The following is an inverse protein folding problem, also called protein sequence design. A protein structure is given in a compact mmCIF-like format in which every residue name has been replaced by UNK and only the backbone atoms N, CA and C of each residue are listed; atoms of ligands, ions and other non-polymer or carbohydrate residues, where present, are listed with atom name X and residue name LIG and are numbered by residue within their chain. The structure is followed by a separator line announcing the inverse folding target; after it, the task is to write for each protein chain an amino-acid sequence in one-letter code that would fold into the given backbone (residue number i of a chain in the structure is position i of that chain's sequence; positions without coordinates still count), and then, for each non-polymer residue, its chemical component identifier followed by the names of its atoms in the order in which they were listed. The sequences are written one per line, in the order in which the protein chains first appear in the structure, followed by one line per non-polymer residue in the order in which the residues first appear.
data_IF_954473928017
#
_entry.id   IF_954473928017
#
_cell.length_a   1.000
_cell.length_b   1.000
_cell.length_c   1.000
_cell.angle_alpha   90.00
_cell.angle_beta   90.00
_cell.angle_gamma   90.00
#
_symmetry.space_group_name_H-M   'P 1'
#
loop_
_entity.id
_entity.type
_entity.pdbx_description
1 polymer ?
#
# COMPACT_ATOMS: atom_id res chain seq x y z
N UNK A 1 -13.05 20.24 -3.69
CA UNK A 1 -14.13 21.01 -2.91
C UNK A 1 -13.11 22.15 -1.70
N UNK A 2 -12.08 21.80 -1.49
CA UNK A 2 -11.05 22.45 0.21
C UNK A 2 -11.59 22.51 1.47
N UNK A 3 -12.04 20.44 1.51
CA UNK A 3 -12.37 20.21 2.79
C UNK A 3 -11.70 18.85 2.83
N UNK A 4 -10.76 18.53 4.18
CA UNK A 4 -11.01 17.32 4.37
C UNK A 4 -11.35 16.58 4.74
N UNK A 5 -12.03 15.40 5.12
CA UNK A 5 -12.17 14.18 6.03
C UNK A 5 -11.67 13.16 5.99
N UNK A 6 -11.83 12.91 7.36
CA UNK A 6 -11.04 11.48 7.82
C UNK A 6 -12.30 10.51 8.20
N UNK A 7 -12.39 9.04 7.96
CA UNK A 7 -13.18 8.08 7.86
C UNK A 7 -12.80 6.83 8.61
N UNK A 8 -13.30 6.50 9.14
CA UNK A 8 -13.12 5.13 10.24
C UNK A 8 -14.19 4.70 10.61
N UNK A 9 -14.35 3.28 10.92
CA UNK A 9 -14.97 2.16 11.89
C UNK A 9 -15.64 1.27 11.31
N UNK A 10 -15.77 0.48 12.17
CA UNK A 10 -15.88 -1.35 12.53
C UNK A 10 -17.33 -1.37 13.27
N UNK A 11 -18.74 -1.76 12.94
CA UNK A 11 -18.85 -2.20 11.30
C UNK A 11 -19.54 -0.94 11.22
N UNK A 12 -19.75 0.31 11.68
CA UNK A 12 -20.58 1.54 11.43
C UNK A 12 -19.34 2.78 11.07
N UNK A 13 -19.83 3.03 9.26
CA UNK A 13 -19.00 3.70 9.04
C UNK A 13 -18.90 5.39 9.99
N UNK A 14 -18.50 6.23 10.13
CA UNK A 14 -17.73 7.29 10.67
C UNK A 14 -17.31 8.63 9.75
N UNK A 15 -17.40 9.51 9.98
CA UNK A 15 -16.27 10.81 9.52
C UNK A 15 -16.60 11.73 9.97
N UNK A 16 -15.54 12.92 10.25
CA UNK A 16 -15.74 13.64 11.00
C UNK A 16 -15.03 14.96 9.75
N UNK A 17 -15.25 16.07 9.47
CA UNK A 17 -14.64 17.41 8.77
C UNK A 17 -13.48 17.97 9.69
N UNK A 18 -12.55 18.03 9.13
CA UNK A 18 -10.86 18.16 9.86
C UNK A 18 -11.14 19.70 9.15
N UNK A 19 -10.58 20.56 10.47
CA UNK A 19 -10.20 22.17 9.88
C UNK A 19 -8.99 22.22 9.61
N UNK A 20 -8.87 23.78 8.58
CA UNK A 20 -7.54 23.95 8.07
C UNK A 20 -5.77 23.26 8.89
N UNK A 21 -6.32 23.12 9.76
CA UNK A 21 -4.53 22.46 10.21
C UNK A 21 -4.26 20.89 10.96
N UNK A 22 -5.71 20.24 10.12
CA UNK A 22 -5.42 18.48 9.50
C UNK A 22 -5.39 17.79 11.03
N UNK A 23 -5.12 18.78 12.45
CA UNK A 23 -5.04 18.04 12.98
C UNK A 23 -6.17 17.97 14.48
N UNK A 24 -6.75 19.03 13.96
CA UNK A 24 -8.21 18.95 14.64
C UNK A 24 -9.52 18.97 13.61
N UNK A 25 -10.90 18.71 14.52
CA UNK A 25 -11.81 19.07 13.44
C UNK A 25 -13.09 19.90 13.79
N UNK A 26 -13.74 20.12 13.24
CA UNK A 26 -14.84 20.73 13.23
C UNK A 26 -16.48 19.83 14.55
N UNK A 27 -16.47 20.61 15.05
CA UNK A 27 -17.44 20.17 16.04
C UNK A 27 -19.03 20.86 15.93
N UNK A 28 -19.20 21.32 15.04
CA UNK A 28 -20.58 21.79 14.80
C UNK A 28 -21.38 20.76 13.95
N UNK A 29 -20.91 20.16 13.32
CA UNK A 29 -21.59 18.67 12.28
C UNK A 29 -21.80 17.38 13.30
N UNK A 30 -22.32 16.50 12.76
CA UNK A 30 -23.42 15.78 13.61
C UNK A 30 -23.57 16.01 15.31
N UNK A 31 -22.88 14.48 15.58
CA UNK A 31 -22.81 14.58 17.28
C UNK A 31 -21.52 14.92 18.05
N UNK A 32 -21.43 16.09 18.54
CA UNK A 32 -20.02 16.94 18.47
C UNK A 32 -18.59 16.65 17.82
N UNK A 33 -19.28 17.25 16.42
CA UNK A 33 -18.32 16.77 15.31
C UNK A 33 -18.42 15.51 14.54
N UNK A 34 -18.55 14.40 15.12
CA UNK A 34 -19.11 12.77 14.28
C UNK A 34 -20.18 12.68 14.02
N UNK A 35 -19.83 12.43 12.47
CA UNK A 35 -21.27 12.11 11.83
C UNK A 35 -20.90 10.30 11.47
N UNK A 36 -22.11 9.86 11.89
CA UNK A 36 -22.65 8.61 11.80
C UNK A 36 -23.39 8.79 10.38
N UNK A 37 -22.67 7.69 9.53
CA UNK A 37 -22.92 7.45 7.96
C UNK A 37 -24.33 6.18 8.49
N UNK A 38 -25.43 6.76 7.83
CA UNK A 38 -26.68 5.81 7.32
C UNK A 38 -26.18 4.32 7.02
N UNK A 39 -26.38 3.49 7.89
CA UNK A 39 -26.23 2.13 7.21
C UNK A 39 -27.33 1.49 6.51
N UNK A 40 -27.36 1.68 4.59
CA UNK A 40 -28.42 0.91 4.52
C UNK A 40 -27.85 0.34 3.40
N UNK A 41 -28.49 -1.17 3.03
CA UNK A 41 -28.58 -2.06 1.88
C UNK A 41 -28.12 -1.31 0.54
N UNK A 42 -29.10 -0.32 -0.14
CA UNK A 42 -28.81 0.37 -1.04
C UNK A 42 -27.38 1.63 -0.94
N UNK A 43 -26.83 1.62 0.16
CA UNK A 43 -25.35 2.16 0.41
C UNK A 43 -24.08 1.38 0.23
N UNK A 44 -24.67 0.02 1.44
CA UNK A 44 -23.34 -0.15 1.52
C UNK A 44 -23.28 -2.07 1.22
N UNK A 45 -24.41 -2.19 0.46
CA UNK A 45 -24.46 -4.07 0.26
C UNK A 45 -25.59 -4.35 1.04
N UNK A 46 -26.03 -5.36 0.37
CA UNK A 46 -27.30 -6.71 1.46
C UNK A 46 -26.51 -7.56 2.01
N UNK A 47 -25.90 -8.00 3.00
CA UNK A 47 -25.12 -8.72 3.99
C UNK A 47 -25.92 -10.15 4.33
N UNK A 48 -25.67 -10.79 3.56
CA UNK A 48 -26.09 -12.35 3.63
C UNK A 48 -26.55 -13.15 4.84
N UNK A 49 -25.60 -12.69 6.08
CA UNK A 49 -25.84 -12.92 7.19
C UNK A 49 -26.06 -11.87 8.31
N UNK A 50 -27.19 -11.29 8.19
CA UNK A 50 -27.52 -9.95 9.39
C UNK A 50 -27.19 -10.30 10.60
N UNK A 51 -26.67 -9.77 11.83
CA UNK A 51 -27.06 -9.57 13.24
C UNK A 51 -26.88 -8.17 13.80
N UNK A 52 -27.67 -8.11 14.71
CA UNK A 52 -27.59 -6.92 15.62
C UNK A 52 -26.27 -5.98 15.17
N UNK A 53 -25.14 -6.34 14.92
CA UNK A 53 -23.84 -5.70 14.73
C UNK A 53 -23.77 -5.43 13.91
N UNK A 54 -23.79 -5.65 12.57
CA UNK A 54 -23.70 -6.16 11.12
C UNK A 54 -25.00 -6.35 10.15
N UNK A 55 -25.30 -5.37 9.55
CA UNK A 55 -26.51 -5.21 8.73
C UNK A 55 -26.52 -4.86 7.88
N UNK A 56 -25.32 -4.39 7.12
CA UNK A 56 -24.93 -4.10 5.61
C UNK A 56 -23.75 -5.29 5.52
N UNK A 57 -23.40 -5.26 3.93
CA UNK A 57 -22.12 -5.85 3.36
C UNK A 57 -20.69 -5.14 3.84
N UNK A 58 -20.98 -4.03 4.81
CA UNK A 58 -19.89 -3.35 5.09
C UNK A 58 -19.25 -3.52 6.58
N UNK A 59 -17.37 -4.05 6.28
CA UNK A 59 -17.19 -4.41 7.36
C UNK A 59 -16.32 -3.37 8.19
N UNK A 60 -15.59 -2.41 7.50
CA UNK A 60 -14.15 -2.32 8.37
C UNK A 60 -12.98 -1.24 7.40
N UNK A 61 -12.18 -0.63 6.93
CA UNK A 61 -11.54 -0.62 6.14
C UNK A 61 -11.56 0.57 4.88
N UNK A 62 -12.37 1.76 5.66
CA UNK A 62 -12.86 2.69 4.31
C UNK A 62 -11.62 3.62 3.78
N UNK A 63 -11.79 3.90 2.65
CA UNK A 63 -10.78 4.33 1.75
C UNK A 63 -11.83 4.79 0.56
N UNK A 64 -11.33 6.55 1.23
CA UNK A 64 -12.24 7.52 0.08
C UNK A 64 -11.48 7.96 -0.94
N UNK A 65 -11.55 8.07 -2.24
CA UNK A 65 -11.10 8.20 -2.88
C UNK A 65 -11.83 9.26 -4.17
N UNK A 66 -11.65 10.30 -4.94
CA UNK A 66 -12.23 11.59 -6.00
C UNK A 66 -11.32 10.79 -7.24
N UNK A 67 -12.27 10.48 -8.31
CA UNK A 67 -11.87 10.05 -9.73
C UNK A 67 -12.96 10.15 -10.16
N UNK A 68 -12.70 10.41 -11.97
CA UNK A 68 -13.91 10.41 -12.86
C UNK A 68 -15.14 11.26 -12.45
N UNK A 69 -14.94 12.04 -11.69
CA UNK A 69 -16.09 13.30 -11.40
C UNK A 69 -16.77 13.13 -10.04
N UNK A 70 -16.75 11.67 -9.66
CA UNK A 70 -17.27 11.62 -8.03
C UNK A 70 -16.71 10.71 -7.17
N UNK A 71 -16.99 10.76 -6.25
CA UNK A 71 -16.19 9.53 -4.87
C UNK A 71 -16.61 8.47 -4.85
N UNK A 72 -15.46 7.23 -4.92
CA UNK A 72 -15.56 6.14 -4.33
C UNK A 72 -14.92 5.50 -3.03
N UNK A 73 -15.92 5.44 -2.14
CA UNK A 73 -15.87 4.57 -0.91
C UNK A 73 -15.32 2.85 -1.39
N UNK A 74 -14.21 2.87 -0.71
CA UNK A 74 -13.90 1.31 -1.16
C UNK A 74 -13.56 1.24 0.08
N UNK A 75 -14.15 -0.33 1.38
CA UNK A 75 -14.09 -0.85 2.41
C UNK A 75 -14.08 -2.44 1.93
N UNK A 76 -13.42 -2.80 3.42
CA UNK A 76 -13.95 -4.67 3.26
C UNK A 76 -14.90 -5.21 4.08
N UNK A 77 -15.43 -6.37 3.04
CA UNK A 77 -17.13 -6.05 3.19
C UNK A 77 -17.25 -7.82 3.31
N UNK A 78 -17.97 -8.36 3.76
CA UNK A 78 -19.10 -10.15 3.45
C UNK A 78 -18.57 -10.78 4.57
N UNK A 79 -17.56 -10.36 5.92
CA UNK A 79 -17.13 -10.73 7.19
C UNK A 79 -16.34 -11.27 6.35
N UNK A 80 -15.47 -12.35 7.68
CA UNK A 80 -14.19 -13.16 7.27
C UNK A 80 -14.06 -14.72 6.52
N UNK A 81 -13.53 -14.98 5.87
CA UNK A 81 -12.51 -14.13 4.89
C UNK A 81 -13.37 -13.02 4.28
N UNK A 82 -12.94 -11.55 3.91
CA UNK A 82 -13.08 -10.22 3.42
C UNK A 82 -12.87 -10.35 2.54
N UNK A 83 -14.14 -9.88 1.40
CA UNK A 83 -13.76 -9.04 0.15
C UNK A 83 -13.71 -7.63 0.20
N UNK A 84 -13.14 -6.97 -0.75
CA UNK A 84 -13.01 -5.23 -1.27
C UNK A 84 -14.35 -4.55 -1.57
N UNK A 85 -15.19 -4.55 -1.54
CA UNK A 85 -16.98 -3.06 -2.15
C UNK A 85 -16.56 -1.86 -2.14
N UNK A 86 -16.96 -1.24 -3.11
CA UNK A 86 -17.04 -0.43 -3.18
C UNK A 86 -18.30 0.73 -3.19
N UNK A 87 -18.73 1.81 -2.96
CA UNK A 87 -19.59 2.22 -3.21
C UNK A 87 -19.21 3.58 -3.85
N UNK A 88 -20.24 4.60 -4.29
CA UNK A 88 -19.78 6.06 -5.05
C UNK A 88 -20.89 7.14 -4.49
N UNK A 89 -20.38 8.14 -4.53
CA UNK A 89 -21.23 8.75 -4.03
C UNK A 89 -21.16 10.33 -5.09
N UNK A 90 -22.17 11.49 -5.45
CA UNK A 90 -21.76 12.99 -5.83
C UNK A 90 -20.65 14.00 -5.03
N UNK A 91 -20.89 13.44 -3.89
CA UNK A 91 -19.50 14.76 -2.87
C UNK A 91 -19.03 13.51 -1.77
N UNK A 92 -18.31 13.86 -1.25
CA UNK A 92 -17.15 12.94 -0.30
C UNK A 92 -18.22 12.60 0.64
N UNK A 93 -19.37 13.40 1.04
CA UNK A 93 -20.07 12.82 2.57
C UNK A 93 -21.48 11.80 1.87
N UNK A 94 -21.76 11.68 0.84
CA UNK A 94 -22.99 10.55 0.11
C UNK A 94 -23.64 12.21 -0.84
N UNK A 95 -24.64 11.30 -0.71
CA UNK A 95 -25.44 10.05 -0.27
C UNK A 95 -24.81 9.09 -1.30
N UNK A 96 -24.33 7.42 -0.74
CA UNK A 96 -23.63 6.41 -1.16
C UNK A 96 -24.89 5.35 -1.66
N UNK A 97 -24.09 5.19 -2.92
CA UNK A 97 -24.76 4.04 -3.87
C UNK A 97 -24.34 2.80 -4.03
N UNK A 98 -24.29 1.49 -2.91
CA UNK A 98 -23.41 0.29 -3.73
C UNK A 98 -23.17 0.01 -4.94
N UNK A 99 -22.41 -0.08 -5.53
CA UNK A 99 -21.67 -0.82 -6.63
C UNK A 99 -21.34 -2.18 -6.70
N UNK A 100 -21.04 -2.80 -5.71
CA UNK A 100 -20.40 -4.28 -5.31
C UNK A 100 -19.38 -4.58 -5.13
N UNK A 101 -18.59 -5.93 -5.34
CA UNK A 101 -17.58 -6.42 -4.62
C UNK A 101 -16.59 -6.18 -6.12
N UNK A 102 -15.56 -5.17 -5.77
CA UNK A 102 -14.42 -4.60 -6.95
C UNK A 102 -12.95 -6.10 -6.86
N UNK A 103 -13.02 -6.36 -5.94
CA UNK A 103 -11.83 -7.63 -5.63
C UNK A 103 -12.71 -8.46 -4.65
N UNK A 104 -12.65 -10.12 -5.13
CA UNK A 104 -13.39 -10.98 -4.62
C UNK A 104 -12.14 -11.93 -3.80
N UNK A 105 -12.82 -13.12 -3.30
CA UNK A 105 -11.44 -14.15 -2.52
C UNK A 105 -11.07 -14.57 -3.62
N UNK A 106 -9.50 -14.84 -3.29
CA UNK A 106 -8.69 -14.78 -3.85
C UNK A 106 -7.87 -16.31 -2.97
N UNK A 107 -7.17 -16.82 -3.56
CA UNK A 107 -6.03 -17.88 -2.97
C UNK A 107 -4.88 -16.90 -2.68
N UNK A 108 -4.47 -17.04 -1.94
CA UNK A 108 -3.01 -16.48 -1.09
C UNK A 108 -3.51 -14.63 -0.60
N UNK A 109 -5.00 -14.75 -0.78
CA UNK A 109 -5.36 -13.20 0.50
C UNK A 109 -5.43 -13.39 1.54
N UNK A 110 -5.12 -12.52 2.49
CA UNK A 110 -4.73 -12.54 3.64
C UNK A 110 -7.09 -12.41 4.08
N UNK A 111 -6.88 -13.67 5.30
CA UNK A 111 -8.38 -13.30 5.56
C UNK A 111 -9.20 -12.21 6.03
N UNK A 112 -8.58 -10.89 6.40
CA UNK A 112 -8.90 -9.55 6.14
C UNK A 112 -8.26 -9.13 5.29
N UNK A 113 -8.79 -7.69 4.13
CA UNK A 113 -8.71 -7.06 3.18
C UNK A 113 -9.08 -5.51 3.20
N UNK A 114 -7.79 -4.80 3.33
CA UNK A 114 -8.08 -3.53 3.09
C UNK A 114 -7.30 -2.87 1.88
N UNK A 115 -8.48 -2.05 1.40
CA UNK A 115 -7.69 -1.19 -0.11
C UNK A 115 -6.82 0.08 0.05
N UNK A 116 -6.22 0.36 -0.91
CA UNK A 116 -5.88 1.83 -0.64
C UNK A 116 -6.00 2.23 -2.40
N UNK A 117 -6.33 3.33 -2.63
CA UNK A 117 -6.55 3.86 -4.14
C UNK A 117 -5.77 5.43 -3.86
N UNK A 118 -4.92 5.37 -5.04
CA UNK A 118 -3.99 6.60 -5.36
C UNK A 118 -4.05 6.99 -7.06
N UNK A 119 -4.04 8.53 -7.42
CA UNK A 119 -3.46 9.15 -8.28
C UNK A 119 -1.44 9.30 -8.52
N UNK A 120 -1.25 8.43 -9.33
CA UNK A 120 -0.07 8.32 -9.51
C UNK A 120 0.27 8.60 -11.30
N UNK A 121 1.20 9.60 -11.32
CA UNK A 121 1.95 9.86 -12.53
C UNK A 121 0.48 9.78 -13.47
N UNK A 122 -0.90 10.05 -13.78
CA UNK A 122 -2.28 9.81 -14.47
C UNK A 122 -2.68 8.25 -14.41
N UNK A 123 -1.91 7.18 -13.71
CA UNK A 123 -2.33 6.24 -13.35
C UNK A 123 -3.02 6.14 -11.95
N UNK A 124 -4.67 5.55 -11.91
CA UNK A 124 -4.84 4.95 -10.83
C UNK A 124 -4.68 4.01 -10.30
N UNK A 125 -3.70 3.71 -9.16
CA UNK A 125 -3.52 2.42 -8.90
C UNK A 125 -4.09 1.95 -7.52
N UNK A 126 -4.72 0.68 -7.31
CA UNK A 126 -5.31 0.10 -6.44
C UNK A 126 -4.25 -0.90 -5.16
N UNK A 127 -3.94 -0.55 -4.11
CA UNK A 127 -3.21 -1.17 -3.25
C UNK A 127 -3.83 -2.07 -2.33
N UNK A 128 -3.63 -3.49 -2.15
CA UNK A 128 -3.94 -4.12 -1.04
C UNK A 128 -2.91 -4.83 -0.11
N UNK A 129 -3.36 -5.98 0.00
CA UNK A 129 -2.06 -6.95 0.96
C UNK A 129 -2.62 -8.43 0.91
N UNK A 130 -1.36 -9.49 0.37
CA UNK A 130 -1.83 -10.44 0.49
C UNK A 130 -1.13 -11.35 1.57
N UNK A 131 -0.71 -12.55 1.67
CA UNK A 131 -0.09 -13.36 2.67
C UNK A 131 1.42 -14.12 2.17
N UNK A 132 1.39 -14.09 0.52
CA UNK A 132 2.63 -14.62 -0.39
C UNK A 132 3.45 -14.53 -0.34
N UNK A 133 4.03 -13.71 0.67
CA UNK A 133 5.78 -13.34 1.04
C UNK A 133 6.05 -14.98 1.56
N UNK A 134 7.23 -15.17 1.98
CA UNK A 134 8.04 -15.88 2.91
C UNK A 134 7.86 -15.32 4.51
N UNK A 135 6.78 -16.65 5.00
CA UNK A 135 6.66 -15.88 6.78
C UNK A 135 5.20 -15.34 6.33
N UNK A 136 5.18 -15.38 5.68
CA UNK A 136 2.95 -14.26 5.30
C UNK A 136 1.95 -15.20 6.05
N UNK A 137 1.18 -14.49 6.34
CA UNK A 137 0.06 -15.17 6.92
C UNK A 137 -1.21 -14.00 7.28
N UNK A 138 -2.07 -14.36 7.54
CA UNK A 138 -3.47 -12.87 7.93
C UNK A 138 -2.97 -12.09 8.75
N UNK A 139 -2.11 -12.08 9.44
CA UNK A 139 -1.57 -10.48 10.00
C UNK A 139 -0.32 -10.15 9.49
N UNK A 140 0.60 -11.07 9.00
CA UNK A 140 1.99 -10.61 8.22
C UNK A 140 1.33 -10.76 6.89
N UNK A 141 1.18 -9.41 6.60
CA UNK A 141 1.00 -8.86 5.23
C UNK A 141 1.40 -8.22 4.27
N UNK A 142 1.51 -8.32 2.96
CA UNK A 142 2.50 -7.88 2.21
C UNK A 142 1.89 -7.25 1.10
N UNK A 143 2.51 -5.84 1.30
CA UNK A 143 1.61 -4.66 0.13
C UNK A 143 1.50 -5.67 -1.59
N UNK A 144 0.29 -5.30 -2.32
CA UNK A 144 0.34 -5.47 -3.41
C UNK A 144 -0.61 -4.20 -3.87
N UNK A 145 -0.15 -4.42 -5.16
CA UNK A 145 -0.40 -3.02 -6.13
C UNK A 145 -1.31 -3.63 -7.62
N UNK A 146 -1.99 -3.40 -8.28
CA UNK A 146 -2.61 -3.44 -9.55
C UNK A 146 -3.29 -2.18 -9.76
N UNK A 147 -3.47 -1.85 -10.97
CA UNK A 147 -4.44 -1.18 -12.20
C UNK A 147 -5.32 -0.92 -11.72
N UNK A 148 -6.09 0.64 -11.51
CA UNK A 148 -7.30 0.55 -11.00
C UNK A 148 -7.74 0.89 -12.56
N UNK A 149 -8.49 0.00 -13.27
CA UNK A 149 -9.10 0.03 -14.68
C UNK A 149 -11.03 0.70 -14.40
N UNK A 150 -11.39 1.20 -15.08
CA UNK A 150 -12.72 1.72 -15.40
C UNK A 150 -13.80 1.18 -16.43
N UNK A 151 -14.63 0.88 -15.75
CA UNK A 151 -15.15 0.01 -17.62
C UNK A 151 -16.21 1.78 -18.37
N UNK A 152 -16.47 1.82 -19.32
CA UNK A 152 -17.05 2.48 -20.31
C UNK A 152 -18.28 3.53 -19.22
N UNK A 153 -19.28 2.14 -18.43
CA UNK A 153 -20.11 2.96 -17.63
C UNK A 153 -19.66 3.53 -16.13
N UNK A 154 -18.27 3.77 -16.20
CA UNK A 154 -17.61 4.36 -14.97
C UNK A 154 -17.31 3.04 -13.99
N UNK A 155 -18.01 2.38 -13.53
CA UNK A 155 -17.61 1.38 -13.04
C UNK A 155 -15.92 0.86 -12.61
N UNK A 156 -15.81 -0.10 -11.66
CA UNK A 156 -14.67 -0.30 -11.54
C UNK A 156 -14.78 -1.63 -12.20
N UNK A 157 -13.41 -1.69 -12.87
CA UNK A 157 -13.69 -3.02 -13.35
C UNK A 157 -13.08 -4.23 -12.36
N UNK A 158 -13.54 -5.15 -11.94
CA UNK A 158 -12.91 -6.39 -11.31
C UNK A 158 -11.63 -6.49 -10.84
N UNK A 159 -10.72 -6.19 -10.01
CA UNK A 159 -9.20 -6.55 -9.77
C UNK A 159 -9.15 -8.29 -9.07
N UNK A 160 -7.83 -8.39 -10.15
CA UNK A 160 -7.73 -10.07 -9.89
C UNK A 160 -6.39 -9.61 -9.41
N UNK A 161 -5.84 -10.29 -8.79
CA UNK A 161 -4.85 -10.58 -7.69
C UNK A 161 -3.57 -10.70 -9.10
N UNK A 162 -2.56 -10.53 -9.33
CA UNK A 162 -1.50 -11.23 -9.99
C UNK A 162 -0.12 -11.05 -9.32
N UNK A 163 0.89 -12.30 -9.79
CA UNK A 163 2.00 -12.42 -9.32
C UNK A 163 2.67 -11.47 -10.07
N UNK A 164 3.60 -11.00 -9.35
CA UNK A 164 4.39 -9.54 -9.38
C UNK A 164 4.01 -8.46 -9.47
N UNK A 165 2.96 -7.78 -9.52
CA UNK A 165 1.88 -6.65 -9.56
C UNK A 165 1.92 -6.26 -11.46
N UNK A 166 2.02 -4.83 -10.96
CA UNK A 166 2.00 -4.19 -12.30
C UNK A 166 3.62 -4.22 -13.39
N UNK A 167 3.13 -4.67 -14.44
CA UNK A 167 4.33 -5.32 -15.39
C UNK A 167 4.85 -3.76 -16.09
N UNK A 168 4.07 -3.04 -16.50
CA UNK A 168 4.58 -1.92 -17.07
C UNK A 168 4.90 -0.95 -16.17
N UNK A 169 6.36 -0.07 -16.36
CA UNK A 169 6.83 0.69 -15.60
C UNK A 169 5.78 2.03 -15.85
N UNK A 170 5.18 2.85 -14.64
CA UNK A 170 5.08 4.19 -14.51
C UNK A 170 6.25 5.40 -14.86
N UNK A 171 7.31 4.87 -14.04
CA UNK A 171 8.73 5.23 -14.47
C UNK A 171 10.16 4.84 -14.06
N UNK A 172 10.85 5.63 -14.76
CA UNK A 172 12.40 5.25 -13.94
C UNK A 172 13.30 5.33 -12.86
N UNK A 173 13.76 4.75 -11.98
CA UNK A 173 14.57 5.30 -11.02
C UNK A 173 15.98 5.54 -12.22
N UNK A 174 16.41 6.60 -11.65
CA UNK A 174 17.96 7.51 -11.77
C UNK A 174 18.61 6.25 -10.71
N UNK A 175 19.86 6.24 -11.12
CA UNK A 175 21.40 5.37 -10.34
C UNK A 175 22.04 6.59 -10.20
N UNK A 176 21.40 7.82 -10.42
CA UNK A 176 22.84 8.80 -10.44
C UNK A 176 22.57 9.66 -9.30
N UNK A 177 21.50 9.52 -8.55
CA UNK A 177 21.00 10.23 -7.28
C UNK A 177 21.21 8.94 -5.99
N UNK A 178 21.31 10.00 -4.98
CA UNK A 178 21.50 8.43 -3.67
C UNK A 178 19.76 8.26 -3.90
N UNK A 179 19.71 6.66 -3.43
CA UNK A 179 18.73 6.42 -3.27
C UNK A 179 18.76 5.52 -2.10
N UNK A 180 17.51 5.80 -1.05
CA UNK A 180 17.57 5.05 0.20
C UNK A 180 17.60 2.99 -0.55
N UNK A 181 17.80 2.29 0.27
CA UNK A 181 17.77 1.14 0.28
C UNK A 181 16.80 0.39 0.41
N UNK A 182 15.78 1.14 1.77
CA UNK A 182 14.51 0.50 1.34
C UNK A 182 13.82 1.05 0.23
N UNK A 183 14.04 1.62 -0.73
CA UNK A 183 13.56 2.15 -1.99
C UNK A 183 13.50 0.36 -2.87
N UNK A 184 12.74 -0.60 -2.73
CA UNK A 184 12.73 -1.69 -3.06
C UNK A 184 11.62 -2.29 -3.93
N UNK A 185 11.95 -2.98 -4.90
CA UNK A 185 10.92 -3.47 -5.84
C UNK A 185 10.33 -4.94 -5.38
N UNK A 186 11.51 -5.58 -4.45
CA UNK A 186 11.52 -6.92 -3.56
C UNK A 186 12.52 -6.99 -2.88
N UNK A 187 12.50 -7.51 -2.01
CA UNK A 187 13.80 -8.14 -1.35
C UNK A 187 13.42 -9.54 -0.81
N UNK A 188 14.83 -10.06 -0.31
CA UNK A 188 14.84 -11.65 0.75
C UNK A 188 15.53 -11.75 1.39
N UNK A 189 15.20 -11.75 2.88
CA UNK A 189 15.52 -12.43 3.77
C UNK A 189 16.11 -11.07 4.92
N UNK A 190 16.09 -9.94 4.25
CA UNK A 190 16.24 -8.68 5.02
C UNK A 190 15.12 -8.29 5.99
N UNK A 191 15.69 -6.94 6.91
CA UNK A 191 14.43 -6.43 7.87
C UNK A 191 14.69 -5.04 7.55
N UNK A 192 13.93 -4.47 8.09
CA UNK A 192 14.08 -2.96 8.55
C UNK A 192 13.82 -2.12 9.76
N UNK A 193 14.77 -1.58 9.86
CA UNK A 193 14.62 -0.50 11.29
C UNK A 193 15.10 1.00 11.13
N UNK A 194 14.76 1.16 12.01
CA UNK A 194 14.46 3.11 11.87
C UNK A 194 15.19 4.09 13.01
N UNK A 195 16.25 4.97 12.90
CA UNK A 195 16.87 5.62 13.72
C UNK A 195 16.30 6.99 13.65
N UNK A 196 16.52 8.18 14.52
CA UNK A 196 16.23 9.35 14.57
C UNK A 196 17.24 9.94 13.81
N UNK A 197 18.36 9.75 13.68
CA UNK A 197 19.58 10.58 13.05
C UNK A 197 19.58 10.24 11.29
N UNK A 198 19.69 8.84 11.28
CA UNK A 198 19.44 8.30 9.53
C UNK A 198 18.28 7.69 8.82
N UNK A 199 16.83 7.98 10.10
CA UNK A 199 15.83 7.49 9.36
C UNK A 199 15.86 6.37 9.29
N UNK A 200 14.74 5.50 8.11
CA UNK A 200 14.34 3.73 7.98
C UNK A 200 16.10 3.50 7.46
N UNK A 201 16.45 2.07 7.46
CA UNK A 201 17.36 1.63 7.02
C UNK A 201 16.97 0.29 7.04
N UNK A 202 18.05 -0.49 5.82
CA UNK A 202 17.79 -2.27 5.71
C UNK A 202 19.09 -2.78 6.55
N UNK A 203 18.61 -3.66 7.73
CA UNK A 203 19.23 -4.18 8.50
C UNK A 203 19.01 -6.18 8.88
N UNK A 204 19.56 -6.81 9.61
CA UNK A 204 19.55 -7.89 9.75
C UNK A 204 20.15 -9.01 8.21
N UNK A 205 21.45 -8.67 7.83
CA UNK A 205 21.96 -8.76 6.30
C UNK A 205 22.60 -10.01 6.57
N UNK A 206 22.02 -11.15 5.69
CA UNK A 206 22.91 -12.67 6.01
C UNK A 206 23.15 -12.75 4.69
N UNK A 207 24.21 -13.73 4.52
CA UNK A 207 24.71 -14.68 3.15
C UNK A 207 23.61 -14.99 2.30
N UNK A 208 23.10 -14.57 1.01
CA UNK A 208 22.28 -15.03 -0.11
C UNK A 208 20.81 -13.78 0.23
N UNK A 209 21.17 -13.08 1.05
CA UNK A 209 20.05 -12.17 1.15
C UNK A 209 20.21 -10.98 -0.21
N UNK A 210 19.01 -10.66 -0.66
CA UNK A 210 19.26 -9.70 -1.58
C UNK A 210 18.09 -8.41 -1.53
N UNK A 211 18.09 -7.18 -2.37
CA UNK A 211 17.10 -6.37 -2.48
C UNK A 211 17.13 -6.42 -4.15
N UNK A 212 16.10 -5.94 -5.04
CA UNK A 212 15.86 -5.60 -5.99
C UNK A 212 15.07 -3.92 -6.76
N UNK A 213 16.10 -3.65 -7.15
CA UNK A 213 15.57 -2.54 -8.45
C UNK A 213 15.03 -2.67 -9.60
N UNK A 214 14.17 -1.87 -9.74
CA UNK A 214 13.15 -2.12 -10.98
C UNK A 214 12.96 -0.94 -11.79
N UNK A 215 13.22 -0.67 -13.20
CA UNK A 215 13.72 0.32 -14.37
C UNK A 215 14.54 0.92 -13.98
N UNK A 216 15.43 0.90 -13.76
CA UNK A 216 16.99 1.60 -13.21
C UNK A 216 17.40 2.50 -14.80
N UNK A 217 17.03 3.60 -14.85
CA UNK A 217 17.55 3.75 -16.46
C UNK A 217 19.03 4.78 -16.40
N UNK A 218 19.93 3.40 -16.81
CA UNK A 218 21.74 3.47 -17.21
C UNK A 218 21.70 4.21 -18.76
N UNK A 219 21.17 5.40 -18.60
CA UNK A 219 21.14 6.34 -19.79
C UNK A 219 22.67 6.38 -20.65
N UNK A 220 23.50 6.90 -19.97
CA UNK A 220 24.76 7.08 -19.56
C UNK A 220 25.70 6.05 -19.43
N UNK A 221 25.27 4.98 -19.31
CA UNK A 221 25.80 3.73 -18.60
C UNK A 221 26.50 4.31 -16.94
N UNK A 222 26.93 3.34 -16.00
CA UNK A 222 27.73 3.42 -14.76
C UNK A 222 28.69 2.69 -14.53
N UNK A 223 29.60 3.26 -14.12
CA UNK A 223 31.35 3.02 -13.91
C UNK A 223 31.82 2.83 -12.56
N UNK A 224 30.89 3.04 -11.48
CA UNK A 224 31.09 2.98 -10.03
C UNK A 224 29.49 2.49 -9.57
N UNK A 225 29.46 1.80 -8.17
CA UNK A 225 29.10 2.09 -7.57
C UNK A 225 29.33 2.55 -5.86
N UNK A 226 28.28 3.15 -5.80
CA UNK A 226 28.18 4.20 -4.15
C UNK A 226 27.51 3.23 -3.32
N UNK A 227 28.02 3.13 -2.01
CA UNK A 227 26.60 2.45 -0.93
C UNK A 227 27.24 3.14 0.36
N UNK A 228 26.51 3.65 1.14
CA UNK A 228 26.12 3.90 2.84
C UNK A 228 25.96 2.92 3.70
N UNK A 229 26.85 2.29 4.24
CA UNK A 229 26.76 1.05 4.92
C UNK A 229 27.61 0.55 5.56
N UNK A 230 27.21 0.17 7.37
CA UNK A 230 27.89 -0.15 8.29
C UNK A 230 28.22 -1.46 8.64
N UNK A 231 29.20 -1.74 9.24
CA UNK A 231 29.58 -3.51 9.90
C UNK A 231 29.68 -3.50 11.16
N UNK A 232 29.35 -4.20 11.98
CA UNK A 232 30.04 -3.96 13.21
C UNK A 232 31.37 -4.73 13.51
N UNK A 233 31.82 -4.23 14.28
CA UNK A 233 33.50 -4.60 14.49
C UNK A 233 33.94 -6.16 14.64
N UNK A 234 34.75 -6.41 13.76
CA UNK A 234 35.11 -7.45 13.46
C UNK A 234 34.37 -8.16 12.68
N UNK A 235 33.59 -7.81 11.91
CA UNK A 235 32.50 -8.28 10.73
C UNK A 235 33.12 -7.44 9.25
N UNK A 236 32.63 -8.34 8.36
CA UNK A 236 33.18 -7.81 6.91
C UNK A 236 32.02 -8.51 6.06
N UNK A 237 31.97 -7.54 5.36
CA UNK A 237 30.82 -8.30 4.26
C UNK A 237 31.25 -8.16 2.67
N UNK A 238 30.11 -8.39 1.69
CA UNK A 238 30.69 -8.25 0.01
C UNK A 238 28.98 -7.67 -0.54
N UNK A 239 28.91 -6.78 -0.96
CA UNK A 239 27.79 -6.32 -1.97
C UNK A 239 27.68 -6.87 -3.51
N UNK A 240 26.99 -8.00 -3.72
CA UNK A 240 27.32 -8.46 -5.29
C UNK A 240 26.15 -7.53 -6.26
N UNK A 241 26.78 -6.48 -7.08
CA UNK A 241 25.84 -5.55 -8.14
C UNK A 241 25.74 -6.96 -8.87
N UNK A 242 24.49 -7.46 -9.19
CA UNK A 242 23.57 -8.01 -10.58
C UNK A 242 22.91 -7.44 -11.51
N UNK A 243 22.93 -7.88 -12.41
CA UNK A 243 21.85 -7.69 -13.47
C UNK A 243 20.71 -8.70 -13.80
N UNK A 244 19.19 -8.82 -13.96
CA UNK A 244 18.66 -9.63 -14.77
C UNK A 244 17.86 -10.51 -13.38
N UNK A 245 18.43 -10.54 -12.29
CA UNK A 245 17.89 -11.10 -10.89
C UNK A 245 19.25 -11.36 -10.14
N UNK A 246 18.84 -12.30 -8.95
CA UNK A 246 19.92 -12.53 -7.73
C UNK A 246 20.89 -13.64 -8.83
N UNK A 247 20.66 -14.31 -9.49
CA UNK A 247 21.87 -15.65 -10.21
C UNK A 247 21.98 -15.16 -11.41
N UNK A 248 22.05 -13.74 -11.77
CA UNK A 248 22.22 -12.92 -13.36
C UNK A 248 23.71 -12.21 -13.31
N UNK A 249 23.88 -11.80 -14.44
CA UNK A 249 25.78 -11.89 -14.60
C UNK A 249 25.86 -10.74 -13.35
N UNK A 250 27.15 -10.89 -12.89
CA UNK A 250 27.59 -9.93 -11.82
C UNK A 250 28.29 -9.27 -12.15
N UNK A 251 27.98 -7.24 -12.43
CA UNK A 251 28.86 -6.57 -12.88
C UNK A 251 29.77 -5.84 -11.91
N UNK A 252 29.97 -6.37 -10.73
CA UNK A 252 30.44 -5.95 -10.58
C UNK A 252 30.72 -5.94 -8.20
N UNK A 253 31.20 -6.17 -7.43
CA UNK A 253 31.56 -6.45 -6.19
C UNK A 253 31.96 -4.98 -4.74
N UNK A 254 31.18 -4.61 -4.49
CA UNK A 254 31.93 -3.66 -3.01
C UNK A 254 31.54 -4.45 -1.79
N UNK A 255 33.16 -4.28 -1.64
CA UNK A 255 33.52 -5.16 0.11
C UNK A 255 33.35 -3.70 1.50
N UNK A 256 32.45 -4.58 2.09
CA UNK A 256 32.05 -3.63 3.24
C UNK A 256 33.23 -3.79 4.06
N UNK A 257 33.99 -3.38 4.69
CA UNK A 257 34.56 -3.38 5.77
C UNK A 257 34.37 -3.00 7.59
N UNK A 258 34.69 -3.51 8.27
CA UNK A 258 33.83 -3.24 9.50
C UNK A 258 33.98 -1.91 9.96
N UNK A 259 33.34 -1.24 10.61
CA UNK A 259 33.18 0.59 10.67
C UNK A 259 32.90 0.74 12.11
N UNK A 260 34.43 1.18 12.37
CA UNK A 260 34.06 0.86 14.09
C UNK A 260 33.28 2.31 14.42
N UNK A 261 32.41 2.25 15.02
CA UNK A 261 31.24 3.31 15.67
C UNK A 261 32.17 4.30 16.06
N UNK A 262 32.30 5.42 15.17
CA UNK A 262 32.58 6.77 16.01
C UNK A 262 31.49 6.84 16.54
N UNK A 263 31.74 6.35 18.05
CA UNK A 263 30.88 6.80 19.39
C UNK A 263 30.97 8.10 19.68
N UNK A 264 30.00 9.11 19.27
CA UNK A 264 29.67 10.27 20.03
C UNK A 264 28.44 10.79 20.09
#
# INVERSE_FOLDING_TARGET
EGRAYLYWGNPKLMYVRLNEDMISYDTSIGDQGIVYVEMTSDAFGERAEKSDKYTTNYEEGPWLWKGNGQYYLFFAAGGIPEVIAYSTAPTATGPWSYRGVVMDRHPGLSFTNHSGVVEFKGRALFFYHNETLPGGGGFNRSVCVEDLCFNPDGSVAPIIPTVGGIQEAIGTLSPYSRVEAETMAWSEGIQLASDEKIGVYVTDLDDGDYIKLRNVAFAQGARRFEVHASAPEGSAGSIEIRIGGKDGELLGMCHIKSTVSEGE
#
